data_IF_654283841930
#
_entry.id   IF_654283841930
#
_cell.length_a   1.000
_cell.length_b   1.000
_cell.length_c   1.000
_cell.angle_alpha   90.00
_cell.angle_beta   90.00
_cell.angle_gamma   90.00
#
_symmetry.space_group_name_H-M   'P 1'
#
loop_
_entity.id
_entity.type
_entity.pdbx_description
1 polymer ?
#
# COMPACT_ATOMS: atom_id res chain seq x y z
N UNK A 1 -6.23 -42.77 -20.24
CA UNK A 1 -5.87 -41.46 -20.11
C UNK A 1 -6.55 -40.72 -18.77
N UNK A 2 -5.63 -40.90 -17.86
CA UNK A 2 -5.51 -40.84 -16.25
C UNK A 2 -5.54 -38.76 -15.86
N UNK A 3 -5.34 -38.33 -16.24
CA UNK A 3 -4.81 -36.77 -16.11
C UNK A 3 -5.41 -35.92 -15.30
N UNK A 4 -6.83 -36.19 -15.69
CA UNK A 4 -7.66 -35.48 -15.39
C UNK A 4 -8.08 -35.67 -13.42
N UNK A 5 -7.88 -36.74 -13.55
CA UNK A 5 -8.10 -36.95 -11.86
C UNK A 5 -7.29 -36.24 -11.08
N UNK A 6 -6.12 -36.09 -11.36
CA UNK A 6 -4.73 -35.60 -10.03
C UNK A 6 -5.14 -34.25 -10.43
N UNK A 7 -4.97 -33.38 -11.67
CA UNK A 7 -5.56 -31.91 -11.67
C UNK A 7 -6.44 -31.56 -10.51
N UNK A 8 -7.66 -32.31 -10.73
CA UNK A 8 -8.58 -32.16 -9.97
C UNK A 8 -8.67 -32.43 -8.28
N UNK A 9 -7.70 -33.40 -7.79
CA UNK A 9 -7.13 -33.39 -6.40
C UNK A 9 -6.16 -32.81 -6.41
N UNK A 10 -5.42 -31.81 -7.28
CA UNK A 10 -4.18 -30.31 -7.10
C UNK A 10 -5.54 -29.23 -6.34
N UNK A 11 -6.41 -29.06 -7.70
CA UNK A 11 -7.15 -27.72 -7.01
C UNK A 11 -7.58 -28.02 -5.95
N UNK A 12 -8.20 -28.75 -5.89
CA UNK A 12 -9.26 -29.23 -4.58
C UNK A 12 -8.22 -28.86 -3.03
N UNK A 13 -7.07 -29.17 -3.33
CA UNK A 13 -6.18 -29.08 -2.18
C UNK A 13 -6.00 -27.64 -2.26
N UNK A 14 -5.28 -27.31 -3.61
CA UNK A 14 -4.94 -25.90 -3.54
C UNK A 14 -6.00 -24.80 -2.45
N UNK A 15 -7.38 -25.53 -2.92
CA UNK A 15 -8.90 -24.61 -2.36
C UNK A 15 -8.90 -24.82 -0.97
N UNK A 16 -8.31 -26.21 -0.51
CA UNK A 16 -8.48 -26.15 1.24
C UNK A 16 -7.13 -25.84 2.09
N UNK A 17 -6.18 -25.03 1.44
CA UNK A 17 -5.29 -24.24 1.78
C UNK A 17 -4.82 -22.71 1.25
N UNK A 18 -6.35 -22.61 1.27
CA UNK A 18 -6.18 -21.27 0.67
C UNK A 18 -7.61 -20.70 2.18
N UNK A 19 -7.71 -21.55 2.41
CA UNK A 19 -7.93 -21.32 3.97
C UNK A 19 -7.23 -21.13 5.14
N UNK A 20 -6.88 -20.11 5.42
CA UNK A 20 -5.49 -19.85 6.35
C UNK A 20 -5.70 -20.79 7.35
N UNK A 21 -4.74 -21.33 8.44
CA UNK A 21 -4.76 -22.20 9.10
C UNK A 21 -5.39 -21.40 10.39
N UNK A 22 -6.05 -21.41 11.52
CA UNK A 22 -6.64 -20.28 12.73
C UNK A 22 -5.23 -19.70 13.30
N UNK A 23 -4.26 -20.53 13.09
CA UNK A 23 -2.69 -19.53 13.89
C UNK A 23 -2.40 -18.42 12.62
N UNK A 24 -2.75 -18.70 11.61
CA UNK A 24 -2.64 -17.88 10.37
C UNK A 24 -3.29 -16.58 10.35
N UNK A 25 -4.36 -16.99 10.28
CA UNK A 25 -5.65 -16.27 10.60
C UNK A 25 -5.75 -15.37 12.01
N UNK A 26 -5.20 -15.85 13.14
CA UNK A 26 -5.35 -14.99 14.26
C UNK A 26 -3.54 -14.14 14.07
N UNK A 27 -2.76 -14.66 13.51
CA UNK A 27 -1.30 -14.34 13.28
C UNK A 27 -1.96 -13.00 12.22
N UNK A 28 -2.39 -12.79 11.35
CA UNK A 28 -3.04 -11.80 10.63
C UNK A 28 -3.77 -10.77 11.49
N UNK A 29 -5.15 -11.25 12.16
CA UNK A 29 -5.61 -10.53 12.63
C UNK A 29 -4.45 -9.29 13.90
N UNK A 30 -3.81 -9.88 14.52
CA UNK A 30 -2.83 -9.45 15.68
C UNK A 30 -2.37 -8.01 14.98
N UNK A 31 -1.34 -8.69 13.33
CA UNK A 31 -0.73 -8.10 12.99
C UNK A 31 -1.52 -6.34 12.32
N UNK A 32 -3.01 -7.17 11.63
CA UNK A 32 -4.03 -6.16 11.26
C UNK A 32 -4.32 -4.74 12.22
N UNK A 33 -4.36 -5.42 13.86
CA UNK A 33 -4.73 -4.62 14.90
C UNK A 33 -3.31 -3.88 14.94
N UNK A 34 -2.31 -3.92 15.30
CA UNK A 34 -0.90 -3.34 15.18
C UNK A 34 -0.64 -2.14 14.05
N UNK A 35 -0.86 -2.41 12.89
CA UNK A 35 -0.80 -1.55 11.66
C UNK A 35 -2.64 -0.30 11.87
N UNK A 36 -3.18 -0.73 12.36
CA UNK A 36 -4.20 0.15 12.28
C UNK A 36 -3.86 0.86 13.91
N UNK A 37 -3.12 0.30 15.02
CA UNK A 37 -2.99 0.96 16.33
C UNK A 37 -2.09 2.21 16.07
N UNK A 38 -0.81 1.72 15.33
CA UNK A 38 0.37 2.29 14.67
C UNK A 38 0.03 3.46 13.74
N UNK A 39 -0.87 3.44 12.52
CA UNK A 39 -1.69 4.02 12.49
C UNK A 39 -2.22 5.42 12.86
N UNK A 40 -3.10 4.81 13.74
CA UNK A 40 -4.13 5.96 14.58
C UNK A 40 -2.98 7.04 15.42
N UNK A 41 -2.12 6.22 15.85
CA UNK A 41 -1.33 7.04 16.89
C UNK A 41 -0.61 8.13 16.03
N UNK A 42 -0.13 7.43 14.86
CA UNK A 42 0.90 8.15 14.14
C UNK A 42 0.19 9.53 13.23
N UNK A 43 -0.81 9.14 12.57
CA UNK A 43 -2.21 10.14 12.41
C UNK A 43 -2.47 11.18 13.34
N UNK A 44 -3.02 10.49 14.53
CA UNK A 44 -3.21 11.62 16.16
C UNK A 44 -2.06 12.82 16.07
N UNK A 45 -0.66 12.27 15.68
CA UNK A 45 0.37 12.99 16.35
C UNK A 45 0.97 13.80 15.40
N UNK A 46 0.45 13.45 14.16
CA UNK A 46 1.13 13.88 12.48
C UNK A 46 0.04 15.21 12.64
N UNK A 47 -1.51 14.78 12.67
CA UNK A 47 -2.39 16.24 12.24
C UNK A 47 -2.13 17.18 12.01
N UNK A 48 -1.80 18.06 13.33
CA UNK A 48 -1.75 19.50 12.66
C UNK A 48 -0.56 19.36 11.45
N UNK A 49 0.77 18.82 11.76
CA UNK A 49 1.17 18.82 10.64
C UNK A 49 0.31 18.34 9.47
N UNK A 50 -0.21 17.31 9.22
CA UNK A 50 -0.67 17.21 7.88
C UNK A 50 -1.81 18.06 7.52
N UNK A 51 -2.80 19.01 8.27
CA UNK A 51 -3.68 20.14 7.76
C UNK A 51 -2.53 20.84 7.65
N UNK A 52 -1.40 21.43 8.28
CA UNK A 52 -0.41 22.37 7.76
C UNK A 52 -0.05 22.46 5.79
N UNK A 53 0.23 21.26 5.88
CA UNK A 53 0.76 20.52 4.62
C UNK A 53 -0.38 20.37 3.51
N UNK A 54 -1.12 20.10 3.83
CA UNK A 54 -2.33 20.11 3.35
C UNK A 54 -2.76 21.52 2.51
N UNK A 55 -2.91 22.42 3.72
CA UNK A 55 -3.05 23.62 3.33
C UNK A 55 -1.95 24.54 2.57
N UNK A 56 -0.82 24.21 2.33
CA UNK A 56 0.47 24.64 2.01
C UNK A 56 0.24 24.08 0.69
N UNK A 57 0.13 22.44 0.47
CA UNK A 57 -0.27 22.08 -0.92
C UNK A 57 -1.43 22.56 -1.76
N UNK A 58 -2.36 22.89 -0.81
CA UNK A 58 -3.23 23.75 -1.99
C UNK A 58 -2.93 25.09 -2.68
N UNK A 59 -2.42 25.90 -1.46
CA UNK A 59 -1.63 26.57 -1.54
C UNK A 59 -0.29 26.94 -3.07
N UNK A 60 0.06 25.68 -3.18
CA UNK A 60 1.34 25.43 -3.71
C UNK A 60 1.05 25.63 -5.45
N UNK A 61 -0.09 25.34 -5.72
CA UNK A 61 -0.59 25.32 -7.40
C UNK A 61 -2.45 24.49 -7.40
N UNK A 62 -3.17 24.90 -8.39
CA UNK A 62 -4.48 24.30 -8.84
C UNK A 62 -4.82 22.43 -8.49
N UNK A 63 -5.23 22.11 -8.15
CA UNK A 63 -5.39 20.66 -8.56
C UNK A 63 -5.76 19.92 -6.85
N UNK A 64 -5.87 18.63 -6.82
CA UNK A 64 -5.99 17.88 -5.40
C UNK A 64 -4.90 18.05 -4.69
N UNK A 65 -5.07 18.20 -3.64
CA UNK A 65 -3.92 18.04 -2.44
C UNK A 65 -3.36 16.80 -2.47
N UNK A 66 -3.76 15.74 -2.27
CA UNK A 66 -3.47 14.05 -2.44
C UNK A 66 -3.57 13.84 -3.92
N UNK A 67 -2.20 13.40 -3.97
CA UNK A 67 -2.38 12.18 -5.51
C UNK A 67 -2.45 11.29 -4.76
N UNK A 68 -2.62 10.37 -5.68
CA UNK A 68 -2.91 8.81 -6.39
C UNK A 68 -2.61 8.18 -6.76
N UNK A 69 -1.90 6.90 -6.91
CA UNK A 69 -1.38 6.05 -7.71
C UNK A 69 -1.67 4.62 -7.98
N UNK A 70 -2.34 4.07 -8.65
CA UNK A 70 -2.69 2.66 -8.73
C UNK A 70 -1.41 1.60 -8.90
N UNK A 71 -1.93 0.97 -7.56
CA UNK A 71 -0.79 -0.15 -7.54
C UNK A 71 -1.46 -1.89 -6.98
N UNK A 72 -0.24 -2.76 -7.25
CA UNK A 72 -1.00 -3.90 -6.84
C UNK A 72 -0.52 -4.24 -5.59
N UNK A 73 -1.72 -4.44 -5.13
CA UNK A 73 -1.90 -5.41 -3.22
C UNK A 73 -2.05 -6.74 -3.27
N UNK A 74 -2.74 -6.84 -2.33
CA UNK A 74 -2.71 -7.98 -1.87
C UNK A 74 -3.76 -9.48 -2.50
N UNK A 75 -3.44 -10.52 -2.96
CA UNK A 75 -4.55 -11.07 -3.93
C UNK A 75 -4.22 -10.39 -5.32
N UNK A 76 -3.63 -9.75 -5.50
CA UNK A 76 -3.47 -9.00 -6.81
C UNK A 76 -4.61 -8.19 -6.99
N UNK A 77 -5.11 -7.58 -5.88
CA UNK A 77 -5.92 -6.40 -6.17
C UNK A 77 -5.07 -5.09 -6.39
N UNK A 78 -6.00 -4.42 -7.16
CA UNK A 78 -5.47 -3.03 -7.33
C UNK A 78 -5.91 -2.60 -6.06
N UNK A 79 -5.26 -1.27 -5.42
CA UNK A 79 -5.70 -0.32 -4.66
C UNK A 79 -4.83 1.50 -5.30
N UNK A 80 -5.48 2.21 -4.43
CA UNK A 80 -4.68 3.58 -4.82
C UNK A 80 -3.52 4.23 -3.47
N UNK A 81 -2.53 3.88 -4.05
CA UNK A 81 -1.10 4.31 -2.85
C UNK A 81 -1.77 5.72 -2.94
N UNK A 82 -1.52 6.46 -1.36
CA UNK A 82 -1.51 7.74 -1.31
C UNK A 82 -0.64 8.76 -0.72
N UNK A 83 -0.19 9.96 -1.35
CA UNK A 83 0.70 11.10 -1.07
C UNK A 83 0.04 12.66 -1.19
N UNK A 84 0.47 13.02 -0.76
CA UNK A 84 0.52 14.18 -0.98
C UNK A 84 0.99 14.74 -1.96
N UNK A 85 0.34 15.36 -3.05
CA UNK A 85 0.80 16.37 -4.43
C UNK A 85 1.89 16.82 -4.22
N UNK A 86 3.43 16.06 -4.67
CA UNK A 86 4.60 16.85 -5.05
C UNK A 86 5.03 16.76 -6.57
N UNK A 87 4.16 16.70 -7.27
CA UNK A 87 4.61 16.41 -8.51
C UNK A 87 3.81 17.18 -9.13
N UNK A 88 3.71 18.20 -10.51
CA UNK A 88 3.05 18.55 -11.39
C UNK A 88 2.56 17.75 -12.26
N UNK A 89 1.20 17.83 -13.17
CA UNK A 89 0.70 16.98 -13.61
C UNK A 89 1.13 16.51 -14.64
N UNK A 90 0.87 17.70 -15.62
CA UNK A 90 1.34 18.08 -16.98
C UNK A 90 3.05 17.59 -16.91
N UNK A 91 4.35 18.45 -16.31
CA UNK A 91 5.58 18.21 -16.60
C UNK A 91 5.84 17.14 -16.21
N UNK A 92 5.30 16.47 -15.11
CA UNK A 92 5.83 15.51 -13.99
C UNK A 92 7.18 16.08 -13.00
N UNK A 93 7.30 17.09 -13.06
CA UNK A 93 8.19 17.66 -12.43
C UNK A 93 7.91 18.07 -10.92
N UNK A 94 8.85 18.23 -9.97
CA UNK A 94 8.63 18.39 -8.63
C UNK A 94 7.94 19.76 -8.41
N UNK A 95 7.24 20.01 -7.64
CA UNK A 95 6.68 20.83 -7.31
C UNK A 95 7.35 22.13 -6.55
N UNK A 96 7.19 23.55 -5.96
CA UNK A 96 8.27 23.85 -5.26
C UNK A 96 8.68 23.82 -3.74
N UNK A 97 7.01 23.22 -3.28
CA UNK A 97 6.77 22.57 -1.90
C UNK A 97 7.24 21.08 -1.95
N UNK A 98 6.91 20.36 -2.91
CA UNK A 98 7.73 18.98 -3.34
C UNK A 98 9.18 18.77 -3.39
N UNK A 99 9.89 19.76 -3.99
CA UNK A 99 11.41 20.11 -3.42
C UNK A 99 12.01 19.51 -2.17
N UNK A 100 11.07 20.69 -0.97
CA UNK A 100 11.18 20.55 0.76
C UNK A 100 10.95 19.09 1.18
N UNK A 101 9.63 18.61 0.22
CA UNK A 101 9.02 17.71 1.53
C UNK A 101 9.54 16.36 0.95
N UNK A 102 9.58 16.08 -0.32
CA UNK A 102 10.49 14.65 -1.01
C UNK A 102 11.35 14.42 0.04
N UNK A 103 12.50 14.75 0.07
CA UNK A 103 13.59 14.32 1.00
C UNK A 103 13.31 13.75 2.18
N UNK A 104 12.84 14.34 3.04
CA UNK A 104 12.25 13.73 4.50
C UNK A 104 10.77 13.06 4.44
N UNK A 105 10.38 12.49 2.92
CA UNK A 105 9.01 12.03 3.04
C UNK A 105 7.95 12.88 3.65
N UNK A 106 7.62 13.89 4.00
CA UNK A 106 6.80 14.31 4.51
C UNK A 106 5.13 13.65 3.69
N UNK A 107 5.80 14.03 2.02
CA UNK A 107 4.79 13.84 0.91
C UNK A 107 4.22 12.63 1.58
N UNK A 108 4.50 11.30 1.54
CA UNK A 108 3.92 10.14 1.86
C UNK A 108 3.10 9.57 3.38
N UNK A 109 3.15 10.64 4.20
CA UNK A 109 2.44 10.58 5.20
C UNK A 109 0.86 10.18 5.26
N UNK A 110 0.49 10.64 4.07
CA UNK A 110 -1.09 10.20 3.56
C UNK A 110 -1.04 8.35 3.37
N UNK A 111 0.14 7.61 3.35
CA UNK A 111 0.21 6.28 3.11
C UNK A 111 -0.47 5.87 4.15
N UNK A 112 -0.64 6.25 5.46
CA UNK A 112 -1.42 6.07 7.23
C UNK A 112 -2.59 5.75 6.98
N UNK A 113 -3.32 6.25 5.84
CA UNK A 113 -4.64 6.18 5.52
C UNK A 113 -5.05 4.62 4.68
N UNK A 114 -4.08 4.35 3.96
CA UNK A 114 -4.23 3.03 3.61
C UNK A 114 -3.84 1.74 4.21
N UNK A 115 -3.39 2.34 5.69
CA UNK A 115 -3.16 1.21 6.24
C UNK A 115 -4.60 0.66 7.20
N UNK A 116 -5.01 2.00 7.56
CA UNK A 116 -6.37 2.49 8.42
C UNK A 116 -7.15 1.49 7.23
N UNK A 117 -7.16 1.16 5.42
CA UNK A 117 -7.77 1.04 5.14
C UNK A 117 -8.13 -0.81 4.66
N UNK A 118 -6.60 -1.40 4.83
CA UNK A 118 -6.01 -2.42 4.67
C UNK A 118 -5.89 -2.74 3.67
N UNK A 119 -5.37 -1.59 2.67
CA UNK A 119 -4.45 -1.65 1.46
C UNK A 119 -3.17 -2.13 1.80
N UNK A 120 -2.59 -2.12 2.73
CA UNK A 120 -0.97 -1.65 3.23
C UNK A 120 -1.02 -2.38 4.19
N UNK A 121 -0.03 -2.75 5.21
CA UNK A 121 0.89 -3.21 6.19
C UNK A 121 1.58 -2.35 6.73
N UNK A 122 2.26 -2.00 8.05
CA UNK A 122 3.41 -1.82 8.26
C UNK A 122 4.70 -2.37 7.71
N UNK A 123 4.80 -3.50 7.90
CA UNK A 123 6.06 -3.91 7.15
C UNK A 123 5.44 -5.32 6.62
N UNK A 124 6.13 -4.90 4.70
CA UNK A 124 5.68 -5.89 4.23
C UNK A 124 6.49 -5.53 2.56
N UNK A 125 6.52 -6.20 1.25
CA UNK A 125 7.47 -5.68 0.18
C UNK A 125 6.70 -4.57 -0.42
N UNK A 126 7.56 -3.80 -0.99
CA UNK A 126 7.20 -2.73 -1.92
C UNK A 126 5.87 -2.90 -2.89
N UNK A 127 4.93 -2.05 -2.77
CA UNK A 127 4.12 -2.32 -3.69
C UNK A 127 4.61 -2.08 -5.39
N UNK A 128 4.47 -2.99 -5.82
CA UNK A 128 4.25 -3.51 -7.16
C UNK A 128 3.15 -2.55 -8.20
N UNK A 129 3.86 -1.71 -8.80
CA UNK A 129 3.21 -1.22 -10.38
C UNK A 129 1.84 -2.06 -10.81
N UNK A 130 1.12 -1.25 -11.57
CA UNK A 130 -0.45 -1.86 -11.61
C UNK A 130 -0.05 -2.45 -13.08
N UNK A 131 1.17 -2.29 -13.65
CA UNK A 131 1.41 -2.95 -15.22
C UNK A 131 2.68 -3.75 -15.40
N UNK A 132 3.16 -4.27 -13.99
CA UNK A 132 3.95 -5.15 -13.07
C UNK A 132 3.69 -6.68 -14.11
N UNK A 133 3.89 -7.08 -14.81
CA UNK A 133 4.03 -8.88 -15.03
C UNK A 133 4.28 -9.84 -14.70
N UNK A 134 5.38 -9.36 -13.40
CA UNK A 134 6.29 -9.90 -13.15
C UNK A 134 5.10 -10.21 -11.22
N UNK A 135 4.47 -9.62 -11.48
CA UNK A 135 3.68 -9.78 -10.05
C UNK A 135 2.77 -11.20 -10.01
N UNK A 136 2.80 -12.04 -10.75
CA UNK A 136 2.22 -13.63 -10.87
C UNK A 136 2.42 -14.56 -9.79
N UNK A 137 1.02 -14.54 -9.09
CA UNK A 137 0.63 -15.12 -7.66
C UNK A 137 0.21 -14.27 -7.06
N UNK A 138 -0.37 -14.57 -5.97
CA UNK A 138 -1.01 -14.19 -4.70
C UNK A 138 -0.19 -13.58 -4.30
N UNK A 139 -0.25 -12.13 -4.04
CA UNK A 139 0.56 -11.14 -3.20
C UNK A 139 0.46 -10.76 -2.04
N UNK A 140 1.62 -10.71 -1.03
CA UNK A 140 1.09 -10.38 0.36
C UNK A 140 0.54 -8.73 0.07
N UNK A 141 0.33 -8.57 1.33
CA UNK A 141 0.04 -7.04 1.59
C UNK A 141 0.91 -6.31 1.53
N UNK A 142 1.38 -5.27 1.10
CA UNK A 142 2.60 -4.47 0.83
C UNK A 142 2.67 -3.39 1.89
N UNK A 143 3.66 -3.44 2.42
CA UNK A 143 4.30 -2.74 3.26
C UNK A 143 5.23 -1.08 3.20
N UNK A 144 4.51 -0.19 4.30
CA UNK A 144 5.00 1.28 4.10
C UNK A 144 6.55 1.00 4.08
N UNK A 145 7.72 -0.18 4.69
CA UNK A 145 9.10 -0.33 4.96
C UNK A 145 9.45 -0.69 3.33
N UNK A 146 8.24 -1.43 2.37
CA UNK A 146 8.59 -1.40 1.17
C UNK A 146 9.92 -2.30 0.87
N UNK A 147 10.34 -3.52 1.71
CA UNK A 147 11.98 -4.55 1.28
C UNK A 147 11.24 -4.68 -0.28
N UNK A 148 12.54 -4.82 -1.08
CA UNK A 148 12.60 -5.58 -2.06
C UNK A 148 12.69 -7.01 -1.86
N UNK A 149 11.78 -8.46 -2.91
CA UNK A 149 11.91 -9.38 -2.71
C UNK A 149 13.42 -9.74 -3.67
N UNK A 150 14.04 -10.44 -2.75
CA UNK A 150 15.24 -11.01 -3.18
C UNK A 150 14.81 -12.19 -4.49
N UNK A 151 15.52 -11.57 -5.75
CA UNK A 151 15.38 -12.66 -7.11
C UNK A 151 15.54 -13.93 -6.56
#
# INVERSE_FOLDING_TARGET
MPDSLLRDRNNAEILRLADPPPEAAAVSLGLRAVDVTVALLLLALALPLLLLVALAVRLDGPGPVLQREYRIGHAGRRFQLLAFRSTEEASRAPTRLGRWMRPVRIDQLPVLLNLLRGDMTLVGPAPAEAWDSAAEGPLPRPGVTGWARAD
#
